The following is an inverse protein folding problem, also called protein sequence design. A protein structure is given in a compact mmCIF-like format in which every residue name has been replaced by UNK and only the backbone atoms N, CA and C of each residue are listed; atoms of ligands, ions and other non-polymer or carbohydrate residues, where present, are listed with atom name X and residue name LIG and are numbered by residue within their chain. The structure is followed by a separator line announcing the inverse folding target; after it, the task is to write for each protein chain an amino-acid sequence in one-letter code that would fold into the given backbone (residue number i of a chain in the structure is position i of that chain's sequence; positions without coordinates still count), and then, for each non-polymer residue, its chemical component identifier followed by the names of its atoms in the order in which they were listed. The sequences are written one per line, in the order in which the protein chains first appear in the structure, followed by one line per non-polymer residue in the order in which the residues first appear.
data_IF_912058626582
#
_entry.id   IF_912058626582
#
_cell.length_a   1.000
_cell.length_b   1.000
_cell.length_c   1.000
_cell.angle_alpha   90.00
_cell.angle_beta   90.00
_cell.angle_gamma   90.00
#
_symmetry.space_group_name_H-M   'P 1'
#
loop_
_entity.id
_entity.type
_entity.pdbx_description
1 polymer ?
#
# COMPACT_ATOMS: atom_id res chain seq x y z
N UNK A 1 -28.47 -12.25 -22.05
CA UNK A 1 -29.17 -11.29 -21.54
C UNK A 1 -28.07 -10.57 -21.09
N UNK A 2 -28.30 -9.57 -21.95
CA UNK A 2 -27.27 -8.60 -21.93
C UNK A 2 -27.82 -7.18 -20.47
N UNK A 3 -26.30 -6.89 -19.89
CA UNK A 3 -26.75 -6.39 -18.72
C UNK A 3 -25.90 -5.16 -19.03
N UNK A 4 -26.54 -4.01 -18.93
CA UNK A 4 -25.93 -2.40 -19.18
C UNK A 4 -25.57 -1.82 -18.25
N UNK A 5 -24.57 -1.14 -17.90
CA UNK A 5 -24.14 -0.58 -16.92
C UNK A 5 -24.58 1.33 -17.23
N UNK A 6 -25.02 1.44 -16.43
CA UNK A 6 -25.79 2.93 -16.33
C UNK A 6 -24.51 3.87 -16.50
N UNK A 7 -24.22 4.77 -17.45
CA UNK A 7 -23.48 6.02 -17.57
C UNK A 7 -24.24 7.83 -16.82
N UNK A 8 -23.37 7.89 -15.97
CA UNK A 8 -24.41 9.02 -15.61
C UNK A 8 -24.30 10.15 -16.33
N UNK A 9 -25.29 10.89 -16.93
CA UNK A 9 -25.78 12.09 -17.82
C UNK A 9 -26.03 12.85 -17.13
N UNK A 10 -26.06 14.11 -16.76
CA UNK A 10 -27.16 15.55 -16.71
C UNK A 10 -25.95 16.64 -15.40
N UNK A 11 -25.75 17.36 -16.60
CA UNK A 11 -25.29 18.67 -15.85
C UNK A 11 -25.95 19.84 -16.23
N UNK A 12 -27.07 20.24 -15.61
CA UNK A 12 -27.63 21.20 -16.52
C UNK A 12 -27.07 22.78 -15.85
N UNK A 13 -27.01 23.38 -17.44
CA UNK A 13 -25.68 24.78 -17.11
C UNK A 13 -27.18 25.54 -17.22
N UNK A 14 -27.12 26.39 -15.64
CA UNK A 14 -27.67 27.36 -15.23
C UNK A 14 -27.04 28.48 -15.20
N UNK A 15 -26.99 29.31 -16.11
CA UNK A 15 -26.10 30.76 -15.93
C UNK A 15 -26.87 31.57 -15.22
N UNK A 16 -25.07 32.58 -14.55
CA UNK A 16 -25.59 33.79 -13.78
C UNK A 16 -24.39 34.64 -14.25
N UNK A 17 -24.57 35.75 -15.31
CA UNK A 17 -23.29 36.42 -15.85
C UNK A 17 -23.65 37.85 -14.10
N UNK A 18 -22.26 37.79 -14.26
CA UNK A 18 -21.81 39.32 -13.74
C UNK A 18 -21.50 39.19 -12.50
N UNK A 19 -20.60 39.37 -11.55
CA UNK A 19 -19.53 40.17 -10.57
C UNK A 19 -18.36 39.84 -10.64
N UNK A 20 -17.56 41.04 -10.89
CA UNK A 20 -16.15 41.88 -10.36
C UNK A 20 -14.84 41.03 -11.05
N UNK A 21 -14.30 41.68 -11.46
CA UNK A 21 -12.62 41.35 -11.79
C UNK A 21 -11.82 41.97 -10.60
N UNK A 22 -12.10 41.60 -9.68
CA UNK A 22 -11.36 41.98 -8.04
C UNK A 22 -10.99 40.86 -7.45
N UNK A 23 -11.43 39.44 -7.55
CA UNK A 23 -10.88 38.37 -7.00
C UNK A 23 -9.55 37.53 -7.36
N UNK A 24 -9.25 37.93 -8.67
CA UNK A 24 -7.89 37.24 -9.57
C UNK A 24 -6.38 37.36 -9.10
N UNK A 25 -6.44 38.33 -8.34
CA UNK A 25 -5.22 38.52 -7.61
C UNK A 25 -5.04 37.93 -6.70
N UNK A 26 -5.48 37.31 -5.96
CA UNK A 26 -5.25 36.39 -4.49
C UNK A 26 -5.01 34.87 -4.87
N UNK A 27 -5.88 34.97 -5.81
CA UNK A 27 -5.90 33.22 -5.79
C UNK A 27 -4.28 32.86 -7.02
N UNK A 28 -3.41 33.42 -7.38
CA UNK A 28 -2.13 33.75 -8.37
C UNK A 28 -0.97 33.50 -7.31
N UNK A 29 -1.41 34.04 -5.92
CA UNK A 29 -0.04 33.88 -4.80
C UNK A 29 -0.59 32.48 -3.88
N UNK A 30 -1.36 31.92 -3.95
CA UNK A 30 -1.84 31.08 -3.06
C UNK A 30 -1.40 29.30 -4.09
N UNK A 31 -1.64 29.81 -5.31
CA UNK A 31 -1.05 28.60 -6.15
C UNK A 31 0.39 28.24 -6.58
N UNK A 32 1.31 29.57 -6.42
CA UNK A 32 2.92 29.21 -6.40
C UNK A 32 3.35 29.05 -4.81
N UNK A 33 2.89 29.00 -4.07
CA UNK A 33 2.63 28.18 -2.29
C UNK A 33 2.24 26.68 -2.56
N UNK A 34 0.97 26.65 -3.27
CA UNK A 34 0.65 25.37 -3.32
C UNK A 34 1.22 24.32 -4.20
N UNK A 35 2.00 25.29 -5.16
CA UNK A 35 3.61 24.49 -5.65
C UNK A 35 4.42 24.34 -5.07
N UNK A 36 4.85 24.47 -4.07
CA UNK A 36 5.75 24.26 -2.82
C UNK A 36 4.88 23.09 -1.84
N UNK A 37 4.45 22.62 -2.63
CA UNK A 37 3.62 20.98 -2.30
C UNK A 37 5.24 20.67 -2.42
N UNK A 38 5.66 20.03 -0.79
CA UNK A 38 6.64 19.60 -0.40
C UNK A 38 6.57 18.09 -1.69
N UNK A 39 8.04 18.22 -2.53
CA UNK A 39 8.20 17.04 -3.20
C UNK A 39 7.45 15.99 -3.07
N UNK A 40 6.42 15.49 -3.32
CA UNK A 40 6.04 13.86 -2.91
C UNK A 40 6.74 12.74 -2.69
N UNK A 41 7.77 12.53 -1.58
CA UNK A 41 8.35 11.66 -1.63
C UNK A 41 8.00 10.32 -0.68
N UNK A 42 8.87 9.23 -1.10
CA UNK A 42 8.19 7.99 -0.06
C UNK A 42 9.63 7.10 -0.09
N UNK A 43 9.01 6.25 0.89
CA UNK A 43 9.96 4.74 0.73
C UNK A 43 9.61 3.69 0.14
N UNK A 44 9.90 2.82 -0.70
CA UNK A 44 9.63 1.60 -0.90
C UNK A 44 10.79 0.28 -0.69
N UNK A 45 10.26 -0.42 0.49
CA UNK A 45 11.29 -1.29 0.56
C UNK A 45 10.71 -2.64 0.04
N UNK A 46 11.23 -3.84 -0.62
CA UNK A 46 10.37 -4.79 -0.99
C UNK A 46 11.84 -5.61 -0.13
N UNK A 47 11.33 -7.11 0.22
CA UNK A 47 11.75 -8.47 0.32
C UNK A 47 11.39 -9.35 -0.43
N UNK A 48 11.97 -10.58 -0.75
CA UNK A 48 12.19 -11.65 -1.35
C UNK A 48 12.39 -12.54 -0.59
N UNK A 49 11.94 -13.24 0.36
CA UNK A 49 12.14 -14.80 1.25
C UNK A 49 11.81 -15.54 1.15
N UNK A 50 13.16 -16.64 0.83
CA UNK A 50 13.04 -17.57 1.01
C UNK A 50 13.96 -19.23 1.90
N UNK A 51 13.46 -20.03 2.15
CA UNK A 51 12.96 -20.89 3.17
C UNK A 51 12.41 -20.37 4.16
N UNK A 52 11.15 -20.14 4.37
CA UNK A 52 10.61 -19.82 5.43
C UNK A 52 10.53 -20.96 6.39
N UNK A 53 10.63 -20.72 7.56
CA UNK A 53 10.98 -21.95 8.61
C UNK A 53 9.81 -21.29 9.20
N UNK A 54 8.89 -20.29 9.35
CA UNK A 54 7.53 -20.16 9.69
C UNK A 54 6.70 -21.52 10.39
N UNK A 55 5.57 -20.68 10.89
CA UNK A 55 4.39 -21.63 10.93
C UNK A 55 3.45 -21.80 9.41
N UNK A 56 3.24 -22.80 9.00
CA UNK A 56 2.63 -22.96 7.73
C UNK A 56 0.93 -22.12 7.67
N UNK A 57 0.51 -21.99 8.85
CA UNK A 57 -0.45 -20.60 8.77
C UNK A 57 -0.49 -19.20 8.23
N UNK A 58 0.71 -18.76 8.29
CA UNK A 58 1.33 -17.89 7.73
C UNK A 58 1.42 -17.80 6.24
N UNK A 59 1.73 -19.27 5.53
CA UNK A 59 1.48 -18.95 4.40
C UNK A 59 0.26 -19.51 3.71
N UNK A 60 -0.69 -20.13 4.28
CA UNK A 60 -1.97 -20.88 3.39
C UNK A 60 -3.55 -20.09 4.38
N UNK A 61 -3.03 -19.33 5.65
CA UNK A 61 -4.17 -19.35 5.95
C UNK A 61 -4.56 -17.71 6.01
N UNK A 62 -5.44 -16.88 5.01
CA UNK A 62 -5.03 -15.61 4.93
C UNK A 62 -5.77 -14.88 6.05
N UNK A 63 -6.77 -15.28 6.43
CA UNK A 63 -7.32 -14.41 7.86
C UNK A 63 -6.61 -14.36 9.31
N UNK A 64 -5.32 -15.68 9.18
CA UNK A 64 -4.50 -15.53 10.39
C UNK A 64 -3.35 -14.84 9.63
N UNK A 65 -3.39 -14.66 8.67
CA UNK A 65 -1.71 -13.70 7.95
C UNK A 65 -2.14 -11.86 7.81
N UNK A 66 -4.07 -12.22 7.97
CA UNK A 66 -4.31 -10.94 7.80
C UNK A 66 -4.58 -10.23 9.16
N UNK A 67 -4.76 -10.74 10.39
CA UNK A 67 -4.63 -10.50 11.63
C UNK A 67 -2.95 -10.49 12.13
N UNK A 68 -2.40 -10.70 11.79
CA UNK A 68 -0.70 -11.02 11.62
C UNK A 68 0.04 -9.31 11.40
N UNK A 69 -0.78 -9.05 9.50
CA UNK A 69 -0.33 -8.31 9.52
C UNK A 69 -1.13 -7.00 9.93
N UNK A 70 -1.96 -6.66 9.95
CA UNK A 70 -2.81 -5.79 11.14
C UNK A 70 -2.39 -5.45 12.27
N UNK A 71 -1.69 -6.27 12.79
CA UNK A 71 -1.05 -6.32 14.09
C UNK A 71 0.72 -5.48 13.75
N UNK A 72 1.13 -5.47 13.22
CA UNK A 72 2.35 -5.32 12.44
C UNK A 72 2.18 -4.03 11.71
N UNK A 73 1.40 -3.73 11.26
CA UNK A 73 1.12 -2.06 10.85
C UNK A 73 0.69 -1.30 12.21
N UNK A 74 0.15 -1.78 12.69
CA UNK A 74 -0.08 -0.83 14.11
C UNK A 74 0.86 -0.71 15.00
N UNK A 75 1.20 -2.30 15.52
CA UNK A 75 2.65 -1.81 16.14
C UNK A 75 4.05 -0.75 15.66
N UNK A 76 4.08 -0.49 14.18
CA UNK A 76 4.50 0.25 13.57
C UNK A 76 4.14 1.48 13.58
N UNK A 77 2.85 1.90 14.28
CA UNK A 77 2.58 3.38 14.05
C UNK A 77 2.03 3.64 12.82
N UNK A 78 1.68 2.44 12.03
CA UNK A 78 1.11 2.79 10.57
C UNK A 78 -0.05 2.94 10.82
N UNK A 79 -1.35 3.30 10.05
CA UNK A 79 -2.68 3.09 10.08
C UNK A 79 -3.24 3.23 8.80
N UNK A 80 -3.95 1.51 9.19
CA UNK A 80 -4.60 1.08 7.94
C UNK A 80 -5.97 1.56 7.82
N UNK A 81 -6.28 1.65 6.58
CA UNK A 81 -7.54 2.12 6.36
C UNK A 81 -8.39 0.90 5.44
N UNK A 82 -8.36 -0.09 5.10
CA UNK A 82 -8.90 -0.97 4.29
C UNK A 82 -8.09 -2.35 4.52
N UNK A 83 -8.03 -3.35 3.84
CA UNK A 83 -7.76 -4.25 3.23
C UNK A 83 -8.24 -5.50 2.87
N UNK A 84 -7.40 -6.03 2.10
CA UNK A 84 -7.85 -7.77 1.04
C UNK A 84 -6.92 -8.55 1.34
N UNK A 85 -7.77 -9.84 1.51
CA UNK A 85 -6.81 -11.33 1.61
C UNK A 85 -7.40 -12.33 0.97
N UNK A 86 -6.78 -13.08 -0.12
CA UNK A 86 -7.66 -13.73 -0.77
C UNK A 86 -6.46 -15.04 -0.91
N UNK A 87 -7.05 -16.65 0.01
CA UNK A 87 -6.31 -17.92 -0.61
C UNK A 87 -6.34 -18.22 -2.18
N UNK A 88 -5.57 -19.09 -2.77
CA UNK A 88 -5.66 -19.56 -3.51
C UNK A 88 -6.31 -21.03 -3.33
N UNK A 89 -6.99 -21.73 -4.26
CA UNK A 89 -7.43 -23.40 -3.93
C UNK A 89 -5.81 -23.91 -4.48
N UNK A 90 -5.77 -25.24 -3.36
CA UNK A 90 -4.47 -26.00 -3.80
C UNK A 90 -4.88 -26.34 -5.49
N UNK A 91 -3.44 -26.74 -6.43
CA UNK A 91 -3.74 -27.11 -7.80
C UNK A 91 -2.56 -28.49 -7.62
N UNK A 92 -2.49 -28.91 -8.52
CA UNK A 92 -1.32 -29.95 -9.08
C UNK A 92 0.18 -29.52 -8.23
N UNK A 93 0.30 -28.24 -8.61
CA UNK A 93 1.66 -27.58 -8.27
C UNK A 93 1.72 -27.48 -6.72
N UNK A 94 0.80 -28.01 -5.56
CA UNK A 94 0.98 -27.96 -4.43
C UNK A 94 -0.27 -27.19 -3.97
N UNK A 95 -0.08 -26.92 -2.47
CA UNK A 95 -1.05 -25.58 -2.14
C UNK A 95 -0.94 -24.31 -2.41
N UNK A 96 -2.79 -23.78 -2.43
CA UNK A 96 -2.37 -22.64 -2.66
C UNK A 96 -2.17 -21.37 -1.71
N UNK A 97 -1.18 -20.07 -1.79
CA UNK A 97 -1.04 -19.32 -1.17
C UNK A 97 -1.93 -18.47 -1.27
N UNK A 98 -1.24 -17.00 -0.19
CA UNK A 98 -1.92 -15.99 0.37
C UNK A 98 -1.99 -14.84 -0.66
N UNK A 99 -2.46 -13.90 -1.65
CA UNK A 99 -1.93 -12.88 -2.08
C UNK A 99 -3.18 -11.81 -1.28
N UNK A 100 -2.18 -10.55 -0.83
CA UNK A 100 -2.86 -9.78 0.48
C UNK A 100 -2.15 -8.43 0.27
N UNK A 101 -3.10 -7.03 0.71
CA UNK A 101 -2.78 -5.97 0.48
C UNK A 101 -3.45 -5.23 1.58
N UNK A 102 -2.78 -4.81 2.56
CA UNK A 102 -3.13 -3.76 3.54
C UNK A 102 -2.90 -2.25 2.82
N UNK A 103 -4.01 -1.45 3.07
CA UNK A 103 -4.28 0.16 2.41
C UNK A 103 -3.21 0.84 3.61
N UNK A 104 -2.81 1.18 3.59
CA UNK A 104 -2.15 2.46 4.63
C UNK A 104 -2.63 4.11 4.24
N UNK A 105 -2.90 4.62 5.26
CA UNK A 105 -3.18 6.11 4.68
C UNK A 105 -1.81 6.82 3.86
N UNK A 106 -2.18 6.49 2.39
CA UNK A 106 -1.50 7.34 1.56
C UNK A 106 -0.13 6.13 0.90
N UNK A 107 -0.59 5.41 1.40
CA UNK A 107 0.66 3.64 1.56
C UNK A 107 0.12 2.45 1.52
N UNK A 108 0.75 1.84 0.97
CA UNK A 108 0.59 0.11 1.18
C UNK A 108 1.40 -0.74 1.82
N UNK A 109 0.86 -2.00 2.00
CA UNK A 109 1.51 -3.42 2.41
C UNK A 109 0.80 -4.24 1.57
N UNK A 110 1.99 -5.25 0.60
CA UNK A 110 1.37 -5.95 -0.08
C UNK A 110 2.15 -7.73 0.54
N UNK A 111 1.42 -8.91 0.43
CA UNK A 111 2.44 -9.60 0.66
C UNK A 111 2.12 -10.47 -0.29
N UNK A 112 2.50 -11.30 -0.88
CA UNK A 112 2.15 -12.61 -1.60
C UNK A 112 2.72 -14.27 -0.81
N UNK A 113 2.38 -15.20 -1.07
CA UNK A 113 3.27 -16.59 -0.42
C UNK A 113 2.99 -17.91 -1.51
N UNK A 114 3.99 -17.92 -1.13
CA UNK A 114 4.24 -19.16 -2.01
C UNK A 114 4.60 -20.57 -1.04
N UNK A 115 3.83 -21.29 -0.77
CA UNK A 115 3.90 -22.74 0.25
C UNK A 115 4.83 -23.61 -0.24
N UNK A 116 4.43 -23.91 -1.97
CA UNK A 116 5.53 -24.96 -2.46
C UNK A 116 7.15 -24.05 -2.49
N UNK A 117 7.37 -23.38 -2.44
CA UNK A 117 8.68 -22.62 -2.35
C UNK A 117 9.27 -22.37 -1.15
N UNK A 118 8.52 -22.41 -0.02
CA UNK A 118 8.48 -21.86 1.17
C UNK A 118 8.88 -20.20 1.28
N UNK A 119 8.34 -19.62 0.34
CA UNK A 119 8.80 -18.37 -0.33
C UNK A 119 7.74 -17.26 0.05
N UNK A 120 7.72 -16.25 0.61
CA UNK A 120 7.12 -14.95 0.59
C UNK A 120 7.92 -13.32 -0.04
N UNK A 121 6.79 -12.95 -1.20
CA UNK A 121 7.50 -11.41 -1.15
C UNK A 121 6.58 -10.45 -0.77
N UNK A 122 7.20 -9.30 0.00
CA UNK A 122 6.55 -8.23 0.76
C UNK A 122 7.03 -6.73 -0.06
N UNK A 123 5.91 -5.85 -0.07
CA UNK A 123 5.96 -4.54 -0.83
C UNK A 123 5.67 -4.08 0.82
N UNK A 124 6.45 -2.91 0.85
CA UNK A 124 6.10 -1.88 1.92
C UNK A 124 6.58 -0.70 1.48
N UNK A 125 5.64 0.62 1.32
CA UNK A 125 5.73 1.59 0.65
C UNK A 125 5.13 2.62 1.65
N UNK A 126 5.61 3.61 1.98
CA UNK A 126 4.90 4.55 2.44
C UNK A 126 5.48 5.71 2.09
N UNK A 127 3.98 6.82 2.22
CA UNK A 127 4.16 8.34 1.63
C UNK A 127 4.74 9.38 2.68
N UNK A 128 6.02 9.74 2.28
CA UNK A 128 6.30 10.56 3.43
C UNK A 128 5.67 12.36 3.19
N UNK A 129 4.34 12.06 3.10
CA UNK A 129 3.77 13.72 3.23
C UNK A 129 3.33 14.05 5.05
N UNK A 130 3.96 15.36 5.02
CA UNK A 130 4.03 15.72 6.19
C UNK A 130 4.64 14.76 7.42
N UNK A 131 5.15 13.78 7.16
CA UNK A 131 6.15 13.35 8.61
C UNK A 131 6.81 12.59 7.55
N UNK A 132 8.60 12.44 8.19
CA UNK A 132 9.03 11.02 7.80
C UNK A 132 8.49 9.72 8.60
N UNK A 133 7.88 9.09 7.32
CA UNK A 133 7.52 7.33 7.89
C UNK A 133 8.64 6.09 7.57
N UNK A 134 9.97 6.39 7.31
CA UNK A 134 10.88 5.89 6.81
C UNK A 134 11.04 4.56 7.66
N UNK A 135 11.03 5.23 9.25
CA UNK A 135 11.79 4.64 10.44
C UNK A 135 10.09 3.39 10.60
N UNK A 136 9.06 3.54 10.41
CA UNK A 136 8.13 3.25 10.35
C UNK A 136 7.66 1.93 9.33
N UNK A 137 8.49 1.92 8.24
CA UNK A 137 7.96 1.23 7.31
C UNK A 137 9.22 0.13 7.38
N UNK A 138 10.41 0.26 7.87
CA UNK A 138 11.53 -0.61 8.19
C UNK A 138 11.00 -0.97 9.53
N UNK A 139 10.49 -1.20 10.31
CA UNK A 139 10.11 -1.61 11.53
C UNK A 139 8.75 -2.17 11.22
N UNK A 140 8.49 -1.86 10.06
CA UNK A 140 6.82 -3.12 9.71
C UNK A 140 7.59 -4.38 8.86
N UNK A 141 8.73 -3.82 7.97
CA UNK A 141 9.53 -4.75 7.23
C UNK A 141 9.81 -5.76 7.93
N UNK A 142 10.72 -5.30 9.10
CA UNK A 142 11.39 -5.72 10.19
C UNK A 142 10.28 -7.28 10.74
N UNK A 143 9.72 -6.66 10.70
CA UNK A 143 8.47 -7.72 12.31
C UNK A 143 7.49 -8.43 10.77
N UNK A 144 7.39 -8.34 9.93
CA UNK A 144 7.03 -9.11 9.16
C UNK A 144 8.17 -10.09 8.42
N UNK A 145 9.43 -9.86 7.77
CA UNK A 145 10.36 -10.89 8.14
C UNK A 145 11.06 -11.62 9.10
N UNK A 146 10.48 -10.93 10.44
CA UNK A 146 10.71 -12.04 11.62
C UNK A 146 9.96 -12.91 11.67
N UNK A 147 8.49 -12.60 11.50
CA UNK A 147 7.32 -13.59 11.38
C UNK A 147 7.54 -14.75 10.59
N UNK A 148 8.16 -14.52 8.88
CA UNK A 148 8.25 -15.51 8.32
C UNK A 148 9.63 -16.46 8.51
N UNK A 149 10.54 -16.19 9.26
CA UNK A 149 11.80 -16.52 9.60
C UNK A 149 12.40 -17.11 8.66
N UNK A 150 12.70 -16.20 7.33
CA UNK A 150 13.77 -16.96 6.34
C UNK A 150 14.78 -17.06 6.31
N UNK A 151 15.34 -18.27 5.52
CA UNK A 151 16.85 -18.65 5.94
C UNK A 151 17.55 -17.67 5.01
N UNK A 152 16.68 -17.33 3.89
CA UNK A 152 17.22 -16.29 2.88
C UNK A 152 16.60 -14.92 2.51
N UNK A 153 16.74 -14.22 2.89
CA UNK A 153 16.36 -12.54 2.57
C UNK A 153 16.63 -11.35 1.70
N UNK A 154 16.37 -11.45 0.44
CA UNK A 154 16.91 -9.92 -0.63
C UNK A 154 15.96 -8.94 -0.19
N UNK A 155 16.77 -8.07 0.27
CA UNK A 155 15.80 -6.55 0.23
C UNK A 155 16.53 -5.37 -1.05
N UNK A 156 15.25 -4.62 -1.23
CA UNK A 156 15.58 -3.50 -1.71
C UNK A 156 15.29 -2.33 -1.11
N UNK A 157 15.57 -1.18 -1.68
CA UNK A 157 14.89 0.04 -1.57
C UNK A 157 15.20 0.91 -2.09
N UNK A 158 14.32 1.87 -2.72
CA UNK A 158 13.68 2.47 -3.29
C UNK A 158 13.12 3.81 -3.02
N UNK A 159 13.72 4.82 -3.13
CA UNK A 159 13.03 6.15 -2.93
C UNK A 159 12.37 6.95 -4.01
N UNK A 160 11.35 7.30 -3.70
CA UNK A 160 10.19 7.64 -4.81
C UNK A 160 9.84 8.91 -4.68
N UNK A 161 9.03 9.00 -5.96
CA UNK A 161 9.05 10.60 -5.80
C UNK A 161 9.52 11.72 -6.57
N UNK A 162 9.17 12.95 -6.63
CA UNK A 162 10.09 13.77 -7.58
C UNK A 162 10.71 14.60 -6.08
N UNK A 163 12.43 14.35 -6.83
CA UNK A 163 13.89 14.89 -6.01
C UNK A 163 13.61 15.99 -7.09
N UNK A 164 13.60 17.20 -6.67
CA UNK A 164 13.65 18.35 -6.75
C UNK A 164 15.14 18.73 -6.44
#
# INVERSE_FOLDING_TARGET
MSGETPYFTGVTSHGQQGRTARRAKSWVKDWKNWLKVRAMQGLHLTADLQQCACDERWLLDAEALGQACAEAVRAAGLQAVGQLFHSFPASSHGPGGVTAVVLLAESHLCVHTWPEQQGVTLDVYVCNFGADHSARAHALMDALVALFQPARASHNELMRGYLN
#
